data_IF_935228366278
#
_entry.id   IF_935228366278
#
_cell.length_a   1.000
_cell.length_b   1.000
_cell.length_c   1.000
_cell.angle_alpha   90.00
_cell.angle_beta   90.00
_cell.angle_gamma   90.00
#
_symmetry.space_group_name_H-M   'P 1'
#
loop_
_entity.id
_entity.type
_entity.pdbx_description
1 polymer ?
#
# COMPACT_ATOMS: atom_id res chain seq x y z
N UNK A 1 -2.29 5.72 -29.96
CA UNK A 1 -1.18 6.29 -29.20
C UNK A 1 -2.37 7.54 -28.31
N UNK A 2 -3.74 7.75 -28.46
CA UNK A 2 -3.76 8.79 -27.62
C UNK A 2 -4.51 7.85 -26.50
N UNK A 3 -4.64 6.91 -26.17
CA UNK A 3 -5.24 6.19 -24.55
C UNK A 3 -3.75 6.60 -23.54
N UNK A 4 -3.08 6.94 -23.71
CA UNK A 4 -2.12 7.66 -22.44
C UNK A 4 -2.46 8.72 -22.19
N UNK A 5 -2.81 9.51 -22.70
CA UNK A 5 -3.45 11.23 -22.16
C UNK A 5 -4.55 11.22 -21.67
N UNK A 6 -5.54 10.68 -22.25
CA UNK A 6 -6.92 10.71 -22.13
C UNK A 6 -7.60 9.66 -21.33
N UNK A 7 -8.00 9.63 -20.35
CA UNK A 7 -9.01 8.72 -19.46
C UNK A 7 -10.30 8.01 -20.36
N UNK A 8 -10.57 7.40 -19.92
CA UNK A 8 -12.22 6.80 -20.57
C UNK A 8 -13.29 8.06 -20.40
N UNK A 9 -12.82 8.90 -19.23
CA UNK A 9 -13.72 9.48 -19.05
C UNK A 9 -13.34 11.09 -19.99
N UNK A 10 -12.47 10.74 -20.68
CA UNK A 10 -11.88 12.16 -21.27
C UNK A 10 -11.47 12.99 -20.66
N UNK A 11 -10.90 12.93 -19.40
CA UNK A 11 -10.23 13.29 -18.34
C UNK A 11 -8.57 13.21 -18.41
N UNK A 12 -7.49 13.79 -18.05
CA UNK A 12 -5.88 13.62 -17.94
C UNK A 12 -5.99 12.12 -17.02
N UNK A 13 -5.18 11.50 -17.96
CA UNK A 13 -4.78 10.15 -17.56
C UNK A 13 -4.17 10.25 -16.31
N UNK A 14 -4.47 9.55 -15.13
CA UNK A 14 -3.58 9.93 -14.01
C UNK A 14 -2.37 9.13 -13.89
N UNK A 15 -1.81 8.66 -15.26
CA UNK A 15 -0.86 7.99 -15.35
C UNK A 15 0.22 9.08 -16.22
N UNK A 16 -0.30 9.84 -16.41
CA UNK A 16 0.13 11.03 -17.63
C UNK A 16 1.28 11.45 -17.28
N UNK A 17 1.69 11.82 -15.90
CA UNK A 17 2.70 12.96 -15.00
C UNK A 17 3.70 11.87 -15.30
N UNK A 18 3.48 10.95 -15.07
CA UNK A 18 4.81 9.59 -14.57
C UNK A 18 5.16 9.59 -16.76
N UNK A 19 4.10 9.97 -17.62
CA UNK A 19 5.01 9.51 -18.88
C UNK A 19 5.62 10.90 -19.18
N UNK A 20 5.05 12.41 -18.90
CA UNK A 20 5.82 13.10 -19.39
C UNK A 20 7.28 13.41 -18.93
N UNK A 21 7.34 12.61 -17.25
CA UNK A 21 8.64 12.61 -16.98
C UNK A 21 9.59 11.85 -17.65
N UNK A 22 9.17 11.02 -18.08
CA UNK A 22 9.74 9.45 -18.85
C UNK A 22 10.51 10.52 -19.90
N UNK A 23 9.19 11.10 -20.79
CA UNK A 23 9.63 11.87 -22.09
C UNK A 23 10.58 12.90 -22.32
N UNK A 24 10.39 13.50 -20.82
CA UNK A 24 11.66 14.84 -20.36
C UNK A 24 13.48 14.14 -20.28
N UNK A 25 12.80 12.85 -19.47
CA UNK A 25 14.33 12.39 -19.22
C UNK A 25 14.69 11.55 -20.34
N UNK A 26 14.07 11.09 -21.29
CA UNK A 26 14.38 10.29 -23.00
C UNK A 26 15.07 11.51 -23.90
N UNK A 27 14.49 12.36 -23.75
CA UNK A 27 15.00 13.91 -24.02
C UNK A 27 16.32 14.33 -24.31
N UNK A 28 16.79 14.55 -22.96
CA UNK A 28 17.80 14.79 -22.07
C UNK A 28 19.07 14.06 -22.12
N UNK A 29 18.47 12.59 -21.97
CA UNK A 29 19.73 11.55 -21.47
C UNK A 29 20.15 11.04 -23.36
N UNK A 30 21.79 10.78 -23.35
CA UNK A 30 22.45 10.22 -24.38
C UNK A 30 21.88 8.78 -24.14
N UNK A 31 21.80 8.20 -23.13
CA UNK A 31 21.95 6.89 -22.98
C UNK A 31 20.85 6.17 -21.97
N UNK A 32 19.62 6.85 -22.41
CA UNK A 32 18.08 6.41 -21.85
C UNK A 32 18.16 5.51 -21.08
N UNK A 33 18.51 4.37 -21.59
CA UNK A 33 18.25 2.70 -21.31
C UNK A 33 17.93 2.48 -19.91
N UNK A 34 19.09 3.48 -19.44
CA UNK A 34 19.96 2.86 -17.73
C UNK A 34 19.79 3.91 -16.81
N UNK A 35 19.84 5.40 -17.75
CA UNK A 35 19.15 6.90 -17.00
C UNK A 35 18.01 7.12 -16.75
N UNK A 36 17.11 6.65 -17.40
CA UNK A 36 15.61 6.79 -17.15
C UNK A 36 15.05 5.64 -17.02
N UNK A 37 15.33 4.38 -16.26
CA UNK A 37 14.98 2.89 -15.93
C UNK A 37 13.90 3.29 -15.20
N UNK A 38 14.54 4.51 -13.69
CA UNK A 38 13.47 4.48 -12.64
C UNK A 38 12.50 5.35 -13.18
N UNK A 39 12.58 5.97 -14.13
CA UNK A 39 11.06 6.81 -14.71
C UNK A 39 10.16 5.85 -15.47
N UNK A 40 10.90 5.33 -16.24
CA UNK A 40 10.08 4.09 -16.42
C UNK A 40 9.61 2.83 -16.06
N UNK A 41 10.21 2.05 -14.81
CA UNK A 41 9.65 1.77 -13.86
C UNK A 41 8.35 2.62 -12.70
N UNK A 42 8.63 3.88 -12.69
CA UNK A 42 7.05 4.99 -12.04
C UNK A 42 6.22 4.43 -13.31
N UNK A 43 6.41 5.25 -14.45
CA UNK A 43 4.98 4.94 -15.47
C UNK A 43 4.30 3.51 -15.47
N UNK A 44 5.23 2.24 -15.74
CA UNK A 44 4.94 0.78 -15.58
C UNK A 44 4.24 0.49 -14.18
N UNK A 45 4.30 1.13 -13.07
CA UNK A 45 3.86 0.62 -11.90
C UNK A 45 2.46 1.51 -11.74
N UNK A 46 2.46 2.75 -12.36
CA UNK A 46 1.34 3.97 -12.64
C UNK A 46 0.30 2.57 -12.87
N UNK A 47 0.38 2.14 -14.15
CA UNK A 47 -0.38 1.07 -14.84
C UNK A 47 -0.75 -0.07 -14.09
N UNK A 48 0.20 -0.81 -13.94
CA UNK A 48 -0.31 -2.35 -12.98
C UNK A 48 -0.03 -2.27 -11.49
N UNK A 49 0.42 -1.42 -10.81
CA UNK A 49 0.06 -1.39 -9.70
C UNK A 49 0.57 -2.39 -8.53
N UNK A 50 1.61 -3.10 -9.34
CA UNK A 50 1.94 -4.00 -8.95
C UNK A 50 2.95 -4.10 -7.48
N UNK A 51 4.05 -3.21 -7.44
CA UNK A 51 4.46 -3.10 -6.21
C UNK A 51 3.25 -1.97 -5.40
N UNK A 52 2.23 -1.62 -5.46
CA UNK A 52 1.09 -1.65 -4.53
C UNK A 52 0.96 -2.48 -3.62
N UNK A 53 0.37 -3.58 -5.17
CA UNK A 53 -0.39 -4.41 -4.67
C UNK A 53 0.81 -5.47 -3.36
N UNK A 54 1.67 -5.39 -3.93
CA UNK A 54 2.89 -6.43 -3.20
C UNK A 54 2.50 -5.91 -1.90
N UNK A 55 2.88 -4.34 -1.35
CA UNK A 55 3.20 -4.07 -0.57
C UNK A 55 2.19 -4.00 0.90
N UNK A 56 0.81 -3.64 -0.23
CA UNK A 56 -0.30 -4.35 0.81
C UNK A 56 -0.74 -5.78 1.13
N UNK A 57 -0.07 -6.44 0.59
CA UNK A 57 -0.21 -8.03 0.85
C UNK A 57 0.88 -8.46 2.01
N UNK A 58 2.16 -7.71 1.52
CA UNK A 58 2.86 -7.77 2.62
C UNK A 58 2.46 -7.29 4.58
N UNK A 59 1.73 -5.87 4.22
CA UNK A 59 1.25 -5.13 5.49
C UNK A 59 0.60 -5.88 5.42
N UNK A 60 -0.77 -6.55 5.24
CA UNK A 60 -1.73 -7.69 5.95
C UNK A 60 -1.11 -8.68 6.37
N UNK A 61 -0.27 -9.52 5.79
CA UNK A 61 0.29 -10.36 6.03
C UNK A 61 0.74 -9.93 7.60
N UNK A 62 2.02 -8.93 7.99
CA UNK A 62 2.25 -8.58 8.54
C UNK A 62 1.86 -7.90 10.14
N UNK A 63 0.87 -7.72 9.70
CA UNK A 63 -0.92 -7.16 11.03
C UNK A 63 -1.64 -8.36 10.93
N UNK A 64 -1.59 -9.63 9.80
CA UNK A 64 -2.20 -11.04 10.80
C UNK A 64 -1.35 -11.72 11.94
N UNK A 65 0.33 -11.59 10.94
CA UNK A 65 0.99 -12.06 12.55
C UNK A 65 0.76 -11.85 13.57
N UNK A 66 1.30 -10.60 13.52
CA UNK A 66 0.88 -9.53 15.11
C UNK A 66 -0.36 -9.44 15.68
N UNK A 67 -1.26 -10.40 15.04
CA UNK A 67 -2.60 -10.39 15.76
C UNK A 67 -3.11 -8.91 15.85
N UNK A 68 -2.68 -7.80 15.25
CA UNK A 68 -3.15 -6.82 15.27
C UNK A 68 -4.61 -6.62 14.28
N UNK A 69 -5.83 -7.24 14.64
CA UNK A 69 -7.08 -7.57 14.24
C UNK A 69 -8.06 -6.32 14.31
N UNK A 70 -7.39 -5.12 14.52
CA UNK A 70 -7.73 -3.61 14.76
C UNK A 70 -7.24 -2.70 14.39
N UNK A 71 -6.67 -1.71 14.08
CA UNK A 71 -6.09 -0.23 14.09
C UNK A 71 -7.15 0.61 15.14
N UNK A 72 -6.70 1.45 16.31
CA UNK A 72 -7.37 1.84 16.81
C UNK A 72 -7.76 3.25 15.96
N UNK A 73 -9.34 3.81 16.01
CA UNK A 73 -9.69 4.88 15.36
C UNK A 73 -9.97 6.54 16.62
N UNK A 74 -9.38 6.83 15.93
CA UNK A 74 -9.41 8.59 16.41
C UNK A 74 -10.82 8.56 16.76
N UNK A 75 -11.07 9.14 18.16
CA UNK A 75 -12.68 9.85 18.33
C UNK A 75 -12.27 10.90 18.63
N UNK A 76 -13.13 12.07 17.81
CA UNK A 76 -12.84 13.29 18.07
C UNK A 76 -13.82 14.00 19.09
N UNK A 77 -14.76 13.40 19.52
CA UNK A 77 -15.08 13.76 20.90
C UNK A 77 -14.49 13.40 22.00
N UNK A 78 -14.54 12.63 21.98
CA UNK A 78 -13.70 12.15 23.24
C UNK A 78 -12.17 12.20 23.27
N UNK A 79 -11.77 12.88 22.24
CA UNK A 79 -10.26 13.38 22.30
C UNK A 79 -8.99 11.65 22.76
N UNK A 80 -9.91 10.64 22.50
CA UNK A 80 -9.05 9.36 22.33
C UNK A 80 -9.27 8.50 21.35
N UNK A 81 -8.43 7.47 21.59
CA UNK A 81 -7.74 6.16 20.39
C UNK A 81 -8.99 5.45 21.20
N UNK A 82 -10.15 4.85 20.25
CA UNK A 82 -11.01 3.72 20.65
C UNK A 82 -10.68 2.71 19.63
N UNK A 83 -10.15 1.36 20.32
CA UNK A 83 -10.31 0.27 19.55
C UNK A 83 -11.73 0.11 18.60
N UNK A 84 -10.91 -0.30 16.96
CA UNK A 84 -10.98 0.05 16.01
C UNK A 84 -12.54 -1.27 15.92
N UNK A 85 -13.16 -1.62 14.73
CA UNK A 85 -14.19 -2.73 14.55
C UNK A 85 -13.38 -4.11 14.45
N UNK A 86 -13.63 -4.53 15.33
CA UNK A 86 -13.17 -6.20 15.19
C UNK A 86 -13.32 -7.04 14.21
N UNK A 87 -12.95 -8.02 13.46
CA UNK A 87 -13.68 -8.56 12.72
C UNK A 87 -14.45 -9.55 13.38
N UNK A 88 -15.58 -10.20 12.14
CA UNK A 88 -16.89 -11.33 12.73
C UNK A 88 -16.11 -12.56 14.10
N UNK A 89 -15.22 -12.96 13.64
CA UNK A 89 -14.54 -14.07 14.03
C UNK A 89 -13.67 -14.09 15.02
N UNK A 90 -13.50 -12.73 15.92
CA UNK A 90 -12.15 -12.12 16.71
C UNK A 90 -12.57 -13.26 17.66
N UNK A 91 -13.45 -14.10 18.71
CA UNK A 91 -13.24 -14.97 19.67
C UNK A 91 -12.97 -16.31 19.09
N UNK A 92 -12.86 -16.72 17.56
CA UNK A 92 -12.22 -17.86 17.46
C UNK A 92 -10.84 -17.63 17.32
N UNK A 93 -10.12 -16.04 17.18
CA UNK A 93 -8.71 -16.32 17.44
C UNK A 93 -7.99 -16.85 18.74
N UNK A 94 -8.26 -15.97 19.72
CA UNK A 94 -8.23 -16.27 21.57
C UNK A 94 -8.05 -17.72 21.81
N UNK A 95 -9.22 -18.32 21.00
CA UNK A 95 -9.62 -19.98 21.84
C UNK A 95 -7.84 -21.04 21.12
N UNK A 96 -7.17 -20.51 20.64
CA UNK A 96 -5.88 -21.45 20.07
C UNK A 96 -5.02 -20.94 21.31
N UNK A 97 -4.76 -22.04 22.09
CA UNK A 97 -3.74 -22.30 23.27
C UNK A 97 -4.32 -21.16 24.27
N UNK A 98 -4.25 -21.63 25.74
CA UNK A 98 -3.81 -21.46 26.86
C UNK A 98 -2.26 -20.98 27.05
N UNK A 99 -2.07 -19.70 27.00
CA UNK A 99 -1.00 -19.33 27.10
C UNK A 99 -0.43 -20.03 28.19
N UNK A 100 0.29 -20.64 29.08
CA UNK A 100 1.11 -20.63 29.94
C UNK A 100 1.80 -19.53 30.51
N UNK A 101 1.09 -19.00 31.12
CA UNK A 101 1.65 -17.56 31.85
C UNK A 101 2.82 -18.46 33.08
N UNK A 102 4.10 -18.77 32.64
CA UNK A 102 5.39 -18.58 33.45
C UNK A 102 5.46 -17.00 34.51
N UNK A 103 4.81 -16.90 35.25
CA UNK A 103 5.03 -16.15 36.31
C UNK A 103 6.42 -16.30 36.96
N UNK A 104 7.50 -15.14 36.26
CA UNK A 104 8.42 -15.25 37.00
C UNK A 104 8.14 -14.94 38.94
N UNK A 105 9.19 -15.82 39.22
CA UNK A 105 8.66 -15.22 40.99
C UNK A 105 9.76 -14.30 41.12
N UNK A 106 9.53 -13.06 41.76
CA UNK A 106 10.51 -12.07 42.45
C UNK A 106 9.16 -11.57 43.34
#
# INVERSE_FOLDING_TARGET
>A
MFHDTLSMTGEIHPCFTFKQRLINCVEQEPIYTRMCRTKKEDYNECHTKEKYKAAQYFIGNELHKQKIYSLPVYDEATDTFKDGPLPKDADGYFNTDKQVYYSDPQ
#
